data_IF_385070106019
#
_entry.id   IF_385070106019
#
_cell.length_a   1.000
_cell.length_b   1.000
_cell.length_c   1.000
_cell.angle_alpha   90.00
_cell.angle_beta   90.00
_cell.angle_gamma   90.00
#
_symmetry.space_group_name_H-M   'P 1'
#
loop_
_entity.id
_entity.type
_entity.pdbx_description
1 polymer ?
#
# COMPACT_ATOMS: atom_id res chain seq x y z
N UNK A 1 8.26 66.22 31.77
CA UNK A 1 7.28 65.23 32.09
C UNK A 1 7.54 64.48 30.97
N UNK A 2 8.67 63.48 31.33
CA UNK A 2 8.42 61.83 30.27
C UNK A 2 7.49 60.42 30.93
N UNK A 3 7.01 60.83 30.00
CA UNK A 3 6.71 59.32 29.58
C UNK A 3 6.61 58.28 29.36
N UNK A 4 7.72 57.58 30.09
CA UNK A 4 7.95 56.13 29.33
C UNK A 4 6.95 55.17 29.46
N UNK A 5 6.65 54.05 28.52
CA UNK A 5 5.44 53.21 27.95
C UNK A 5 6.31 52.23 28.00
N UNK A 6 5.95 51.43 29.04
CA UNK A 6 7.04 50.33 28.72
C UNK A 6 6.33 48.99 28.06
N UNK A 7 6.57 48.68 26.94
CA UNK A 7 5.96 47.47 25.99
C UNK A 7 6.74 46.33 26.68
N UNK A 8 5.85 45.36 27.41
CA UNK A 8 5.69 44.09 27.72
C UNK A 8 5.73 43.25 26.60
N UNK A 9 6.62 42.76 26.56
CA UNK A 9 6.82 41.82 25.04
C UNK A 9 6.46 40.23 25.54
N UNK A 10 5.39 40.03 25.84
CA UNK A 10 4.65 38.35 26.07
C UNK A 10 5.55 37.38 25.02
N UNK A 11 6.43 37.03 25.12
CA UNK A 11 7.29 35.45 24.73
C UNK A 11 6.26 34.44 25.19
N UNK A 12 5.04 34.12 24.23
CA UNK A 12 4.42 33.04 23.92
C UNK A 12 5.37 31.82 23.88
N UNK A 13 5.87 31.39 24.44
CA UNK A 13 6.65 30.00 24.00
C UNK A 13 5.58 28.76 23.88
N UNK A 14 5.72 28.44 22.80
CA UNK A 14 4.87 27.59 22.48
C UNK A 14 5.98 26.27 22.42
N UNK A 15 5.72 25.49 23.43
CA UNK A 15 6.56 23.91 23.49
C UNK A 15 5.23 23.16 22.70
N UNK A 16 6.16 23.03 21.71
CA UNK A 16 5.95 21.87 20.92
C UNK A 16 6.10 19.98 21.75
N UNK A 17 4.84 19.46 21.68
CA UNK A 17 4.67 18.46 22.60
C UNK A 17 5.40 17.39 21.51
N UNK A 18 6.18 17.13 21.35
CA UNK A 18 6.66 16.24 20.54
C UNK A 18 6.51 14.69 21.33
N UNK A 19 5.19 14.22 21.18
CA UNK A 19 4.66 12.68 21.22
C UNK A 19 5.85 11.96 20.62
N UNK A 20 7.11 11.62 21.30
CA UNK A 20 7.90 10.13 21.01
C UNK A 20 6.48 8.98 20.54
N UNK A 21 6.24 8.52 19.44
CA UNK A 21 5.37 7.84 19.47
C UNK A 21 6.10 6.73 19.57
N UNK A 22 6.76 5.92 20.89
CA UNK A 22 7.22 4.75 21.50
C UNK A 22 6.85 4.00 20.48
N UNK A 23 8.00 3.17 19.63
CA UNK A 23 7.64 2.31 18.72
C UNK A 23 7.30 1.18 19.14
N UNK A 24 5.94 0.95 20.01
CA UNK A 24 5.33 -0.04 20.36
C UNK A 24 4.80 -0.73 18.94
N UNK A 25 5.48 -2.00 18.79
CA UNK A 25 4.46 -2.83 17.74
C UNK A 25 2.93 -2.78 17.92
N UNK A 26 2.10 -1.75 17.85
CA UNK A 26 1.08 -1.53 18.01
C UNK A 26 0.15 -3.49 17.42
N UNK A 27 0.76 -4.74 17.78
CA UNK A 27 0.13 -5.46 18.12
C UNK A 27 -1.53 -5.55 17.81
N UNK A 28 -2.19 -6.04 16.69
CA UNK A 28 -3.98 -6.12 17.04
C UNK A 28 -3.79 -6.76 18.01
N UNK A 29 -5.42 -6.45 18.85
CA UNK A 29 -5.96 -6.93 19.94
C UNK A 29 -6.53 -8.09 19.98
N UNK A 30 -6.57 -8.83 20.96
CA UNK A 30 -6.73 -10.11 20.66
C UNK A 30 -8.04 -10.39 21.38
N UNK A 31 -9.13 -11.27 20.68
CA UNK A 31 -10.40 -11.47 21.52
C UNK A 31 -10.83 -13.02 20.84
N UNK A 32 -11.44 -13.85 22.26
CA UNK A 32 -12.51 -14.65 21.82
C UNK A 32 -12.98 -14.81 20.41
N UNK A 33 -13.28 -15.91 19.72
CA UNK A 33 -14.22 -15.82 17.98
C UNK A 33 -15.66 -15.47 18.86
N UNK A 34 -15.84 -16.03 20.07
CA UNK A 34 -17.69 -15.67 20.82
C UNK A 34 -17.61 -14.72 21.10
N UNK A 35 -16.67 -14.04 21.77
CA UNK A 35 -16.71 -12.40 22.23
C UNK A 35 -17.51 -11.35 20.90
N UNK A 36 -16.95 -11.90 19.78
CA UNK A 36 -16.83 -11.33 18.39
C UNK A 36 -18.06 -11.75 17.77
N UNK A 37 -18.91 -12.16 18.50
CA UNK A 37 -20.05 -12.73 17.17
C UNK A 37 -19.42 -14.21 16.32
N UNK A 38 -18.77 -14.44 16.24
CA UNK A 38 -18.12 -15.56 15.44
C UNK A 38 -18.22 -17.22 16.05
N UNK A 39 -18.66 -17.80 15.29
CA UNK A 39 -18.66 -19.55 15.88
C UNK A 39 -16.94 -20.38 16.03
N UNK A 40 -16.71 -20.09 16.99
CA UNK A 40 -14.91 -21.12 17.08
C UNK A 40 -15.26 -22.47 16.10
N UNK A 41 -16.03 -23.20 16.64
CA UNK A 41 -16.75 -24.42 15.13
C UNK A 41 -16.90 -24.20 14.14
N UNK A 42 -17.14 -23.12 13.20
CA UNK A 42 -17.23 -22.26 12.22
C UNK A 42 -15.48 -21.84 11.23
N UNK A 43 -14.86 -21.75 12.52
CA UNK A 43 -13.56 -21.38 12.40
C UNK A 43 -12.91 -22.38 11.78
N UNK A 44 -13.20 -23.63 12.85
CA UNK A 44 -12.40 -24.93 12.88
C UNK A 44 -12.51 -25.89 11.74
N UNK A 45 -13.79 -25.77 11.17
CA UNK A 45 -14.48 -26.48 10.01
C UNK A 45 -13.93 -26.11 8.91
N UNK A 46 -13.45 -24.56 9.01
CA UNK A 46 -13.04 -23.56 7.57
C UNK A 46 -11.32 -24.35 7.88
N UNK A 47 -10.57 -24.18 9.12
CA UNK A 47 -9.25 -24.90 8.59
C UNK A 47 -8.97 -25.83 8.48
N UNK A 48 -10.02 -27.26 8.82
CA UNK A 48 -10.49 -28.39 8.38
C UNK A 48 -10.21 -28.88 7.23
N UNK A 49 -11.10 -27.80 6.00
CA UNK A 49 -11.27 -27.95 5.51
C UNK A 49 -10.20 -27.36 4.09
N UNK A 50 -9.57 -26.32 4.50
CA UNK A 50 -8.50 -25.55 3.98
C UNK A 50 -7.29 -26.56 4.13
N UNK A 51 -6.92 -27.48 5.28
CA UNK A 51 -5.98 -27.93 4.88
C UNK A 51 -6.08 -29.50 4.34
N UNK A 52 -7.32 -29.40 3.75
CA UNK A 52 -8.08 -31.13 3.33
C UNK A 52 -7.35 -30.61 1.86
N UNK A 53 -8.17 -29.40 1.32
CA UNK A 53 -8.46 -29.08 -0.22
C UNK A 53 -7.84 -27.81 -0.56
N UNK A 54 -6.55 -27.00 0.26
CA UNK A 54 -5.60 -26.08 -0.37
C UNK A 54 -4.24 -26.75 -0.20
N UNK A 55 -3.63 -27.33 -1.31
CA UNK A 55 -2.48 -27.95 -1.00
C UNK A 55 -1.33 -26.95 -0.80
N UNK A 56 -1.57 -25.58 -0.70
CA UNK A 56 -0.62 -24.47 -0.19
C UNK A 56 -0.66 -23.65 0.64
N UNK A 57 -1.93 -23.63 1.44
CA UNK A 57 -2.13 -23.16 2.96
C UNK A 57 -0.53 -22.86 3.42
N UNK A 58 -0.30 -21.43 3.76
CA UNK A 58 0.67 -20.83 4.43
C UNK A 58 0.32 -19.80 5.94
N UNK A 59 -0.98 -19.19 5.41
CA UNK A 59 -1.23 -19.01 7.12
C UNK A 59 -2.49 -18.41 6.44
N UNK A 60 -3.28 -17.97 8.00
CA UNK A 60 -4.54 -17.74 8.35
C UNK A 60 -5.06 -16.69 9.00
N UNK A 61 -5.04 -15.53 9.27
CA UNK A 61 -5.25 -14.80 10.31
C UNK A 61 -6.81 -13.91 9.80
N UNK A 62 -7.75 -14.15 10.82
CA UNK A 62 -9.48 -13.67 11.29
C UNK A 62 -9.18 -12.76 11.76
N UNK A 63 -9.67 -11.39 11.14
CA UNK A 63 -9.10 -10.22 12.52
C UNK A 63 -11.25 -9.79 12.18
N UNK A 64 -11.85 -9.42 12.97
CA UNK A 64 -13.16 -8.90 13.30
C UNK A 64 -13.19 -7.68 14.58
N UNK A 65 -13.93 -6.31 13.94
CA UNK A 65 -14.07 -5.44 14.74
C UNK A 65 -12.57 -4.84 15.40
N UNK A 66 -11.17 -4.72 14.18
CA UNK A 66 -10.01 -4.68 15.04
C UNK A 66 -9.58 -5.90 15.78
N UNK A 67 -10.28 -6.80 16.32
CA UNK A 67 -9.43 -8.26 16.62
C UNK A 67 -8.72 -9.15 16.62
N UNK A 68 -7.77 -9.65 16.47
CA UNK A 68 -7.49 -11.19 15.50
C UNK A 68 -8.02 -12.37 16.86
N UNK A 69 -8.99 -13.29 16.08
CA UNK A 69 -10.07 -13.86 16.27
C UNK A 69 -9.47 -14.93 16.44
N UNK A 70 -8.81 -15.52 15.54
CA UNK A 70 -8.12 -16.72 14.69
C UNK A 70 -6.89 -16.57 14.00
N UNK A 71 -5.80 -17.31 14.39
CA UNK A 71 -4.81 -17.67 13.47
C UNK A 71 -4.02 -19.10 13.26
N UNK A 72 -3.59 -19.44 12.10
CA UNK A 72 -3.28 -20.69 11.89
C UNK A 72 -2.53 -20.48 10.96
N UNK A 73 -1.28 -21.21 11.26
CA UNK A 73 0.09 -21.74 9.89
C UNK A 73 0.70 -23.16 9.62
N UNK A 74 1.01 -23.23 8.31
CA UNK A 74 0.91 -24.41 7.98
C UNK A 74 2.31 -24.44 7.99
N UNK A 75 2.83 -25.76 7.93
CA UNK A 75 4.89 -26.17 8.42
C UNK A 75 4.81 -25.95 6.59
N UNK A 76 6.23 -25.56 6.56
CA UNK A 76 7.38 -24.83 7.14
C UNK A 76 6.80 -23.43 7.75
N UNK A 77 5.45 -23.13 7.43
CA UNK A 77 5.05 -21.30 7.85
C UNK A 77 5.38 -21.29 9.53
N UNK A 78 5.48 -19.74 9.84
CA UNK A 78 5.15 -19.68 10.99
C UNK A 78 5.20 -17.92 11.36
N UNK A 79 4.46 -17.76 12.81
CA UNK A 79 4.32 -16.38 12.67
C UNK A 79 5.04 -15.10 12.48
N UNK A 80 6.44 -15.66 12.92
CA UNK A 80 8.02 -15.10 13.17
C UNK A 80 8.81 -15.58 11.72
N UNK A 81 8.40 -16.08 10.92
CA UNK A 81 9.38 -16.24 9.62
C UNK A 81 8.58 -14.98 8.47
N UNK A 82 9.30 -14.51 7.25
CA UNK A 82 9.18 -13.97 6.80
C UNK A 82 8.67 -14.35 6.04
N UNK A 83 7.17 -14.28 5.24
CA UNK A 83 6.89 -14.10 4.17
C UNK A 83 6.37 -13.37 2.74
N UNK A 84 6.31 -14.56 1.56
CA UNK A 84 6.24 -13.44 0.13
C UNK A 84 5.13 -13.03 0.33
N UNK A 85 4.58 -11.87 -0.21
CA UNK A 85 3.56 -11.27 0.23
C UNK A 85 2.91 -11.14 -0.99
N UNK A 86 3.56 -11.35 -2.33
CA UNK A 86 2.68 -11.15 -3.41
C UNK A 86 2.05 -9.83 -4.17
N UNK A 87 1.15 -9.94 -4.26
CA UNK A 87 0.01 -8.98 -4.82
C UNK A 87 -0.58 -7.60 -3.72
N UNK A 88 0.11 -8.43 -2.42
CA UNK A 88 -0.21 -7.83 -1.01
C UNK A 88 0.87 -6.65 -1.62
N UNK A 89 2.02 -6.38 -1.80
CA UNK A 89 2.87 -5.35 -1.50
C UNK A 89 1.80 -4.23 -2.63
N UNK A 90 1.14 -4.59 -3.48
CA UNK A 90 0.37 -3.45 -4.06
C UNK A 90 -0.25 -2.67 -3.39
N UNK A 91 -0.81 -2.91 -2.31
CA UNK A 91 -1.59 -2.77 -0.98
C UNK A 91 -0.56 -1.09 -0.37
N UNK A 92 0.69 -1.80 -0.26
CA UNK A 92 1.72 -0.95 0.84
C UNK A 92 2.51 0.23 -0.18
N UNK A 93 2.58 -0.10 -1.23
CA UNK A 93 2.33 0.43 -3.05
C UNK A 93 1.52 2.08 -2.56
N UNK A 94 0.21 1.01 -2.70
CA UNK A 94 -0.65 2.04 -3.02
C UNK A 94 -0.81 3.15 -1.89
N UNK A 95 -0.38 2.58 -0.52
CA UNK A 95 -0.15 3.29 0.56
C UNK A 95 0.68 4.57 0.63
N UNK A 96 1.87 4.05 0.28
CA UNK A 96 3.12 4.85 -0.22
C UNK A 96 2.63 6.16 -0.92
N UNK A 97 1.75 5.76 -1.79
CA UNK A 97 1.77 6.74 -2.62
C UNK A 97 0.59 7.72 -2.37
N UNK A 98 -0.33 6.90 -1.34
CA UNK A 98 -1.68 8.09 -0.53
C UNK A 98 -0.34 8.85 0.29
N UNK A 99 0.74 8.57 0.56
CA UNK A 99 1.01 9.39 1.84
C UNK A 99 1.94 10.69 0.96
N UNK A 100 2.43 10.45 0.07
CA UNK A 100 2.92 11.26 -1.36
C UNK A 100 1.84 12.13 -1.13
N UNK A 101 1.06 11.85 -1.56
CA UNK A 101 -0.31 12.58 -2.31
C UNK A 101 -0.57 13.74 -1.62
N UNK A 102 -0.59 13.16 -0.15
CA UNK A 102 -1.26 13.76 1.49
C UNK A 102 0.17 14.65 1.79
N UNK A 103 1.07 14.82 1.45
CA UNK A 103 2.07 15.06 1.86
C UNK A 103 2.42 16.35 0.15
N UNK A 104 1.32 16.72 -0.69
CA UNK A 104 1.77 17.74 -2.16
C UNK A 104 2.54 17.10 -3.29
N UNK A 105 3.56 16.03 -3.23
CA UNK A 105 4.40 15.22 -3.60
C UNK A 105 4.34 15.02 -5.39
N UNK A 106 2.21 14.40 -4.81
CA UNK A 106 2.57 14.13 -6.74
C UNK A 106 0.96 13.94 -6.48
N UNK A 107 -0.05 13.76 -7.85
CA UNK A 107 -1.38 13.44 -7.66
C UNK A 107 -1.25 12.13 -8.40
N UNK A 108 -2.63 11.65 -7.86
CA UNK A 108 -2.89 10.81 -8.71
C UNK A 108 -3.61 10.74 -10.54
N UNK A 109 -4.07 12.14 -10.79
CA UNK A 109 -3.90 12.54 -12.12
C UNK A 109 -2.64 13.30 -12.74
N UNK A 110 -1.39 13.34 -12.19
CA UNK A 110 -0.60 13.35 -12.94
C UNK A 110 -0.61 12.51 -13.58
N UNK A 111 0.45 12.92 -15.15
CA UNK A 111 0.90 12.09 -15.88
C UNK A 111 1.87 11.08 -15.09
N UNK A 112 1.78 9.95 -15.93
CA UNK A 112 3.17 9.11 -15.78
C UNK A 112 4.71 9.69 -16.20
N UNK A 113 4.32 10.07 -17.44
CA UNK A 113 5.68 11.17 -18.03
C UNK A 113 6.39 11.78 -17.43
N UNK A 114 5.42 12.73 -16.17
CA UNK A 114 5.62 13.71 -15.86
C UNK A 114 7.22 13.43 -14.77
N UNK A 115 7.02 11.97 -14.29
CA UNK A 115 8.12 11.04 -13.48
C UNK A 115 9.31 10.71 -14.25
N UNK A 116 9.14 10.38 -15.41
CA UNK A 116 10.03 9.65 -15.99
C UNK A 116 10.52 10.30 -17.42
N UNK A 117 10.86 11.75 -17.13
CA UNK A 117 11.06 12.32 -18.45
C UNK A 117 12.26 11.52 -19.55
N UNK A 118 13.63 11.32 -18.80
CA UNK A 118 14.22 10.61 -19.27
C UNK A 118 14.33 9.11 -19.83
N UNK A 119 13.64 8.74 -19.19
CA UNK A 119 13.19 6.45 -19.56
C UNK A 119 12.16 6.85 -21.05
N UNK A 120 11.38 8.17 -21.27
CA UNK A 120 10.30 8.07 -22.12
C UNK A 120 10.48 7.62 -23.70
N UNK A 121 9.76 6.65 -24.16
CA UNK A 121 10.22 6.73 -25.55
C UNK A 121 10.23 8.41 -26.25
N UNK A 122 10.93 8.14 -27.29
CA UNK A 122 11.25 9.59 -28.02
C UNK A 122 9.79 10.11 -28.68
N UNK A 123 9.49 8.96 -28.99
CA UNK A 123 7.92 9.13 -29.69
C UNK A 123 6.63 8.49 -29.04
N UNK A 124 6.41 8.85 -27.74
CA UNK A 124 5.55 8.58 -26.51
C UNK A 124 4.11 8.51 -27.31
N UNK A 125 2.92 7.05 -27.54
CA UNK A 125 1.81 7.13 -27.85
C UNK A 125 0.83 8.60 -27.81
N UNK A 126 -0.01 8.97 -28.35
CA UNK A 126 -1.35 9.49 -27.44
C UNK A 126 -1.86 9.05 -25.79
N UNK A 127 -2.08 7.44 -26.13
CA UNK A 127 -2.32 6.76 -25.19
C UNK A 127 -1.13 7.06 -23.84
N UNK A 128 -0.07 7.15 -23.91
CA UNK A 128 1.02 6.77 -23.57
C UNK A 128 1.26 7.94 -22.50
N UNK A 129 1.17 9.29 -23.63
CA UNK A 129 0.39 10.80 -22.98
C UNK A 129 -0.13 10.78 -21.97
N UNK A 130 -1.35 10.05 -21.86
CA UNK A 130 -2.55 10.47 -21.78
C UNK A 130 -2.39 9.31 -19.74
N UNK A 131 -1.90 8.18 -20.02
CA UNK A 131 -1.23 7.71 -18.85
C UNK A 131 -1.41 8.45 -17.79
N UNK A 132 -1.85 7.99 -16.41
CA UNK A 132 -1.73 8.65 -15.12
C UNK A 132 -1.05 8.03 -14.14
N UNK A 133 -1.35 8.66 -12.73
CA UNK A 133 -0.39 7.09 -11.88
C UNK A 133 -1.89 6.87 -11.45
N UNK A 134 -3.08 7.39 -11.00
CA UNK A 134 -4.68 6.39 -11.04
C UNK A 134 -4.11 5.50 -12.04
N UNK A 135 -4.08 5.45 -13.37
CA UNK A 135 -3.93 4.09 -14.06
C UNK A 135 -3.40 3.09 -14.30
N UNK A 136 -1.99 3.92 -13.17
CA UNK A 136 -1.16 2.72 -12.27
C UNK A 136 -1.43 1.98 -11.30
N UNK A 137 -2.54 2.45 -10.42
CA UNK A 137 -2.96 2.04 -9.41
C UNK A 137 -4.03 1.09 -9.54
N UNK A 138 -4.92 1.44 -10.35
CA UNK A 138 -5.88 0.49 -10.51
C UNK A 138 -5.86 -0.79 -12.09
N UNK A 139 -4.15 -0.77 -12.21
CA UNK A 139 -4.15 -1.43 -13.05
C UNK A 139 -4.48 -1.89 -14.30
N UNK A 140 -5.22 -0.52 -15.03
CA UNK A 140 -5.68 -0.19 -16.26
C UNK A 140 -4.73 0.74 -17.16
N UNK A 141 -3.53 0.43 -17.15
CA UNK A 141 -2.53 1.33 -18.23
C UNK A 141 -2.61 1.27 -19.38
N UNK A 142 -3.62 0.48 -20.18
CA UNK A 142 -4.18 0.47 -21.64
C UNK A 142 -2.75 -0.76 -22.24
N UNK A 143 -1.92 -1.36 -21.64
CA UNK A 143 -1.20 -1.77 -21.76
C UNK A 143 -2.10 -3.27 -22.29
N UNK A 144 -1.67 -4.06 -23.53
CA UNK A 144 -2.66 -5.01 -24.12
C UNK A 144 -2.33 -6.47 -23.71
N UNK A 145 -0.63 -6.78 -23.26
CA UNK A 145 0.02 -8.00 -22.88
C UNK A 145 1.11 -7.89 -21.72
N UNK A 146 1.19 -8.47 -20.98
CA UNK A 146 1.44 -8.27 -20.07
C UNK A 146 3.41 -8.26 -20.17
N UNK A 147 4.20 -7.58 -19.26
CA UNK A 147 5.51 -7.33 -19.50
C UNK A 147 6.77 -8.15 -19.41
N UNK A 148 6.78 -8.99 -20.16
CA UNK A 148 8.16 -9.90 -19.80
C UNK A 148 9.63 -9.38 -18.74
N UNK A 149 8.89 -9.23 -17.49
CA UNK A 149 9.19 -8.51 -16.93
C UNK A 149 11.38 -9.22 -16.24
N UNK A 150 11.03 -10.60 -16.21
CA UNK A 150 12.22 -11.26 -15.82
C UNK A 150 13.23 -11.09 -16.92
N UNK A 151 13.09 -10.99 -18.06
CA UNK A 151 14.34 -10.32 -19.23
C UNK A 151 14.47 -9.04 -18.92
N UNK A 152 13.89 -8.10 -18.54
CA UNK A 152 14.16 -6.83 -18.47
C UNK A 152 15.07 -6.45 -17.61
N UNK A 153 16.39 -5.93 -18.33
CA UNK A 153 17.28 -5.43 -17.24
C UNK A 153 16.97 -4.36 -16.53
N UNK A 154 15.98 -3.07 -16.71
CA UNK A 154 15.22 -2.51 -16.24
C UNK A 154 14.02 -2.40 -16.69
N UNK A 155 13.32 -2.29 -15.33
CA UNK A 155 11.70 -2.42 -15.59
C UNK A 155 11.04 -1.27 -15.78
N UNK A 156 11.63 -0.32 -15.35
CA UNK A 156 10.80 1.40 -15.55
C UNK A 156 10.78 1.35 -17.36
N UNK A 157 12.15 1.46 -17.56
CA UNK A 157 12.58 1.71 -19.04
C UNK A 157 11.72 1.05 -19.95
N UNK A 158 11.43 -0.54 -19.41
CA UNK A 158 10.90 -1.93 -20.53
C UNK A 158 9.70 -1.24 -20.26
N UNK A 159 8.83 -1.18 -19.39
CA UNK A 159 7.04 -0.83 -19.25
C UNK A 159 6.86 0.53 -19.70
N UNK A 160 7.75 1.83 -19.79
CA UNK A 160 7.24 2.86 -20.85
C UNK A 160 7.72 2.38 -21.92
N UNK A 161 8.56 1.68 -22.60
CA UNK A 161 8.96 1.20 -24.01
C UNK A 161 7.56 0.34 -24.48
N UNK A 162 6.89 -0.16 -23.78
CA UNK A 162 5.69 -1.38 -23.81
C UNK A 162 4.84 -0.83 -24.85
N UNK A 163 3.91 -1.27 -25.77
CA UNK A 163 2.93 -0.33 -26.14
C UNK A 163 1.77 -0.52 -25.79
N UNK A 164 1.15 0.86 -25.93
CA UNK A 164 -0.07 0.97 -25.06
C UNK A 164 -1.25 1.05 -26.34
N UNK A 165 -1.59 -0.11 -26.91
CA UNK A 165 -2.72 0.23 -27.09
C UNK A 165 -4.13 0.87 -27.42
N UNK A 166 -4.29 0.66 -25.69
CA UNK A 166 -5.95 0.97 -25.31
C UNK A 166 -5.85 2.02 -24.74
N UNK A 167 -6.67 2.70 -24.24
CA UNK A 167 -6.46 4.33 -23.69
C UNK A 167 -7.12 4.00 -22.12
N UNK A 168 -5.87 4.73 -21.79
CA UNK A 168 -5.81 4.67 -20.21
C UNK A 168 -7.16 4.28 -19.48
N UNK A 169 -7.31 3.72 -18.03
CA UNK A 169 -7.97 3.68 -17.49
C UNK A 169 -9.69 2.34 -18.07
N UNK A 170 -9.70 2.56 -19.35
CA UNK A 170 -10.53 1.81 -19.89
C UNK A 170 -10.22 -0.08 -20.02
N UNK A 171 -8.80 -0.71 -20.06
CA UNK A 171 -8.34 -1.95 -20.21
C UNK A 171 -7.47 -2.29 -19.07
#
# INVERSE_FOLDING_TARGET
MNKTSTLSLLFLTMISVLHAVDGQTLALPRSTPEAQGVSSAGILAFIETADREVKSMHSFMLVRHGHVIAEAWWQPEAADKPHILWSLSKSFTSTAVGLAVAEGKLSIDDTVLKFFPEDAPKEPSANFKAMRVRDLLTMSTGHQDELNWREAANWVSAFLAHPVPHKPGTH
#
